data_IF_170932774015
#
_entry.id   IF_170932774015
#
_cell.length_a   1.000
_cell.length_b   1.000
_cell.length_c   1.000
_cell.angle_alpha   90.00
_cell.angle_beta   90.00
_cell.angle_gamma   90.00
#
_symmetry.space_group_name_H-M   'P 1'
#
loop_
_entity.id
_entity.type
_entity.pdbx_description
1 polymer ?
#
# COMPACT_ATOMS: atom_id res chain seq x y z
N UNK A 1 -2.14 -3.04 6.63
CA UNK A 1 -3.57 -2.48 5.40
C UNK A 1 -4.39 -2.36 6.31
N UNK A 2 -5.37 -3.35 7.45
CA UNK A 2 -6.19 -2.75 8.27
C UNK A 2 -6.23 -1.53 8.91
N UNK A 3 -5.44 -0.90 9.47
CA UNK A 3 -5.36 0.00 10.26
C UNK A 3 -5.22 1.61 9.06
N UNK A 4 -4.82 1.43 8.07
CA UNK A 4 -4.87 2.47 7.00
C UNK A 4 -6.04 2.17 6.36
N UNK A 5 -6.44 1.38 6.06
CA UNK A 5 -8.51 1.35 5.78
C UNK A 5 -8.88 1.82 6.26
N UNK A 6 -9.14 2.24 7.72
CA UNK A 6 -9.80 2.51 9.39
C UNK A 6 -9.32 4.08 8.65
N UNK A 7 -8.18 4.36 9.19
CA UNK A 7 -8.03 5.99 8.80
C UNK A 7 -8.02 6.82 7.79
N UNK A 8 -7.97 5.67 6.05
CA UNK A 8 -8.71 6.50 4.76
C UNK A 8 -10.21 6.28 5.13
N UNK A 9 -11.26 5.63 5.82
CA UNK A 9 -12.55 5.70 5.73
C UNK A 9 -12.84 6.87 6.73
N UNK A 10 -11.71 7.45 7.54
CA UNK A 10 -12.27 8.54 8.61
C UNK A 10 -12.06 9.64 8.09
N UNK A 11 -11.23 9.73 7.12
CA UNK A 11 -10.44 10.86 6.35
C UNK A 11 -11.15 11.07 5.15
N UNK A 12 -11.92 10.36 4.59
CA UNK A 12 -12.58 10.55 3.15
C UNK A 12 -13.75 10.84 3.44
N UNK A 13 -15.16 10.16 5.03
CA UNK A 13 -16.04 10.67 5.58
C UNK A 13 -15.81 11.91 6.16
N UNK A 14 -14.38 12.46 6.63
CA UNK A 14 -14.40 13.78 7.48
C UNK A 14 -14.76 15.01 6.39
N UNK A 15 -13.90 14.67 5.19
CA UNK A 15 -13.44 15.36 3.96
C UNK A 15 -15.17 15.75 3.28
N UNK A 16 -15.59 14.71 3.30
CA UNK A 16 -16.90 14.50 2.39
C UNK A 16 -17.93 15.41 3.35
N UNK A 17 -18.07 15.22 4.63
CA UNK A 17 -19.12 16.18 5.40
C UNK A 17 -18.98 17.35 5.78
N UNK A 18 -17.60 17.94 5.92
CA UNK A 18 -17.37 18.97 6.52
C UNK A 18 -16.79 20.12 5.26
N UNK A 19 -16.36 19.75 4.40
CA UNK A 19 -16.07 20.45 3.13
C UNK A 19 -16.29 19.95 1.52
N UNK A 20 -16.85 19.08 1.83
CA UNK A 20 -17.37 18.54 0.34
C UNK A 20 -15.52 18.03 -0.43
N UNK A 21 -15.90 16.88 -1.54
CA UNK A 21 -15.26 16.94 -2.60
C UNK A 21 -15.54 18.19 -3.64
N UNK A 22 -14.25 18.52 -3.98
CA UNK A 22 -14.50 19.68 -5.61
C UNK A 22 -14.19 18.80 -6.46
N UNK A 23 -14.04 19.57 -7.53
CA UNK A 23 -13.71 18.89 -8.79
C UNK A 23 -12.23 19.16 -9.13
N UNK A 24 -11.76 20.27 -8.41
CA UNK A 24 -10.08 20.21 -8.33
C UNK A 24 -9.23 19.40 -7.28
N UNK A 25 -8.48 18.23 -8.03
CA UNK A 25 -7.63 17.37 -7.03
C UNK A 25 -6.84 18.02 -6.53
N UNK A 26 -6.29 19.11 -6.51
CA UNK A 26 -5.14 20.21 -5.76
C UNK A 26 -6.12 20.05 -4.81
N UNK A 27 -6.85 20.30 -4.98
CA UNK A 27 -7.43 21.21 -3.09
C UNK A 27 -8.21 20.25 -2.51
N UNK A 28 -8.30 18.67 -3.19
CA UNK A 28 -8.99 17.74 -1.89
C UNK A 28 -7.43 16.95 -2.04
N UNK A 29 -6.64 16.87 -2.36
CA UNK A 29 -5.53 16.52 -1.83
C UNK A 29 -5.20 17.25 -0.52
N UNK A 30 -4.92 18.35 -0.48
CA UNK A 30 -4.30 19.32 0.55
C UNK A 30 -5.44 19.24 1.38
N UNK A 31 -6.89 18.80 1.44
CA UNK A 31 -7.79 18.47 2.05
C UNK A 31 -7.54 17.30 3.20
N UNK A 32 -7.40 16.58 2.32
CA UNK A 32 -6.65 15.13 2.77
C UNK A 32 -5.77 15.16 3.50
N UNK A 33 -4.74 15.85 3.42
CA UNK A 33 -3.51 16.01 4.05
C UNK A 33 -3.20 16.72 5.12
N UNK A 34 -4.66 17.42 5.37
CA UNK A 34 -5.01 18.32 6.95
C UNK A 34 -5.61 17.65 7.76
N UNK A 35 -6.57 17.19 7.15
CA UNK A 35 -7.22 16.14 8.14
C UNK A 35 -6.27 14.46 8.08
N UNK A 36 -5.78 14.00 7.39
CA UNK A 36 -4.57 12.92 7.73
C UNK A 36 -3.34 13.74 9.17
N UNK A 37 -2.89 14.78 9.01
CA UNK A 37 -2.08 15.37 9.95
C UNK A 37 -3.04 15.39 11.16
N UNK A 38 -4.20 15.48 11.04
CA UNK A 38 -5.15 15.58 12.61
C UNK A 38 -5.06 14.40 12.90
N UNK A 39 -5.68 13.29 12.49
CA UNK A 39 -5.62 11.70 12.53
C UNK A 39 -4.32 11.48 13.10
N UNK A 40 -3.34 11.84 12.04
CA UNK A 40 -1.83 11.23 12.89
C UNK A 40 -1.26 11.79 14.38
N UNK A 41 -2.29 12.67 14.90
CA UNK A 41 -1.78 13.25 16.24
C UNK A 41 -1.94 12.44 17.65
N UNK A 42 -1.31 11.86 18.02
CA UNK A 42 -1.32 10.85 19.20
C UNK A 42 -1.32 9.71 18.58
N UNK A 43 -1.17 9.26 17.07
CA UNK A 43 -0.66 7.81 16.84
C UNK A 43 0.74 7.71 17.17
N UNK A 44 1.39 6.80 16.73
CA UNK A 44 2.92 6.25 16.36
C UNK A 44 2.97 5.86 15.01
N UNK A 45 2.36 6.66 14.67
CA UNK A 45 2.16 6.84 13.00
C UNK A 45 2.65 8.13 12.57
N UNK A 46 3.95 8.41 11.52
CA UNK A 46 4.57 9.76 11.37
C UNK A 46 4.52 9.71 10.10
N UNK A 47 4.44 11.06 9.59
CA UNK A 47 4.38 11.47 8.20
C UNK A 47 6.37 11.11 7.53
N UNK A 48 6.54 10.58 6.58
CA UNK A 48 7.88 10.56 5.99
C UNK A 48 8.55 11.99 5.53
N UNK A 49 7.37 12.41 4.99
CA UNK A 49 7.63 13.78 4.32
C UNK A 49 6.61 15.30 5.12
N UNK A 50 7.56 15.96 5.81
CA UNK A 50 6.66 17.28 6.37
C UNK A 50 6.27 18.13 5.67
N UNK A 51 6.38 18.11 3.85
CA UNK A 51 5.90 18.81 3.06
C UNK A 51 5.92 18.19 1.56
N UNK A 52 5.21 18.26 1.18
CA UNK A 52 4.67 17.64 -0.04
C UNK A 52 3.79 19.06 -1.15
N UNK A 53 4.68 19.19 -1.97
CA UNK A 53 4.15 19.56 -3.45
C UNK A 53 3.89 19.11 -4.30
N UNK A 54 2.23 19.31 -4.24
CA UNK A 54 1.24 18.16 -5.36
C UNK A 54 1.92 18.64 -6.39
N UNK A 55 1.78 20.18 -7.03
CA UNK A 55 2.21 20.70 -8.29
C UNK A 55 3.70 19.93 -8.57
N UNK A 56 4.66 20.20 -7.89
CA UNK A 56 6.05 19.65 -8.23
C UNK A 56 5.59 17.70 -8.50
N UNK A 57 4.78 16.96 -7.80
CA UNK A 57 4.74 15.94 -8.14
C UNK A 57 3.74 15.68 -9.36
N UNK A 58 3.40 16.35 -10.15
CA UNK A 58 2.43 16.42 -11.28
C UNK A 58 3.32 16.46 -12.24
N UNK A 59 4.28 17.62 -12.14
CA UNK A 59 4.98 18.17 -13.63
C UNK A 59 5.98 17.05 -13.32
N UNK A 60 6.86 16.56 -12.22
CA UNK A 60 7.99 15.72 -12.88
C UNK A 60 7.78 14.24 -12.83
N UNK A 61 8.96 13.83 -13.73
CA UNK A 61 8.63 12.50 -13.51
C UNK A 61 9.48 11.89 -12.39
N UNK A 62 8.73 10.72 -12.12
CA UNK A 62 8.61 10.02 -10.66
C UNK A 62 10.47 9.87 -10.53
N UNK A 63 11.49 9.20 -11.61
CA UNK A 63 12.96 9.60 -11.15
C UNK A 63 13.93 10.58 -10.80
N UNK A 64 12.83 12.11 -11.22
CA UNK A 64 13.45 13.09 -10.20
C UNK A 64 12.48 13.79 -9.09
N UNK A 65 11.68 12.87 -8.66
CA UNK A 65 11.06 13.90 -7.60
C UNK A 65 11.65 12.52 -6.27
N UNK A 66 11.59 13.91 -5.51
CA UNK A 66 12.56 13.16 -4.08
C UNK A 66 11.12 12.47 -3.03
N UNK A 67 10.25 12.41 -3.53
CA UNK A 67 8.80 12.09 -2.99
C UNK A 67 8.35 10.74 -4.19
N UNK A 68 8.84 9.40 -4.21
CA UNK A 68 8.10 8.53 -5.39
C UNK A 68 6.91 7.92 -5.10
N UNK A 69 5.40 8.86 -5.14
CA UNK A 69 4.34 9.26 -5.28
C UNK A 69 4.37 9.19 -6.87
N UNK A 70 3.41 8.54 -7.15
CA UNK A 70 2.30 8.68 -8.54
C UNK A 70 1.30 9.03 -7.79
N UNK A 71 0.62 10.19 -8.49
CA UNK A 71 -0.58 10.76 -8.47
C UNK A 71 -1.25 10.57 -10.27
N UNK A 72 -0.89 10.16 -10.90
CA UNK A 72 -1.24 10.16 -12.00
C UNK A 72 -2.71 9.19 -12.40
N UNK A 73 -2.82 8.35 -11.06
CA UNK A 73 -4.33 7.42 -11.05
C UNK A 73 -4.77 7.52 -9.47
N UNK A 74 -5.69 9.40 -9.89
CA UNK A 74 -6.43 9.91 -8.70
C UNK A 74 -7.91 9.16 -9.39
N UNK A 75 -8.78 7.94 -8.27
CA UNK A 75 -9.74 7.56 -8.95
C UNK A 75 -10.87 8.93 -8.13
N UNK A 76 -11.84 9.26 -9.24
CA UNK A 76 -12.56 9.66 -8.82
C UNK A 76 -13.31 9.64 -7.46
N UNK A 77 -13.58 10.76 -6.36
CA UNK A 77 -14.18 10.85 -5.04
C UNK A 77 -15.47 10.31 -4.74
N UNK A 78 -16.62 10.22 -6.31
CA UNK A 78 -17.95 9.81 -5.97
C UNK A 78 -17.51 8.33 -6.20
N UNK A 79 -16.75 7.90 -6.47
CA UNK A 79 -16.58 5.89 -6.40
C UNK A 79 -15.42 6.20 -4.85
N UNK A 80 -16.42 5.80 -3.59
CA UNK A 80 -15.75 5.88 -2.45
C UNK A 80 -15.28 4.47 -1.96
N UNK A 81 -15.61 3.69 -3.23
CA UNK A 81 -14.67 2.02 -2.51
C UNK A 81 -12.93 2.13 -2.70
N UNK A 82 -12.91 2.46 -4.25
CA UNK A 82 -11.55 2.72 -4.78
C UNK A 82 -11.08 4.05 -4.25
N UNK A 83 -11.58 5.03 -4.39
CA UNK A 83 -10.78 5.99 -3.21
C UNK A 83 -10.63 5.75 -1.87
N UNK A 84 -11.32 5.42 -1.22
CA UNK A 84 -10.59 4.66 0.14
C UNK A 84 -8.85 4.20 -0.12
N UNK A 85 -9.68 2.88 -1.42
CA UNK A 85 -8.18 1.79 -1.10
C UNK A 85 -7.52 2.49 -1.78
N UNK A 86 -7.64 3.79 -2.76
CA UNK A 86 -6.48 4.27 -2.67
C UNK A 86 -6.17 5.34 -1.97
N UNK A 87 -6.51 5.76 -1.44
CA UNK A 87 -5.90 6.71 0.11
C UNK A 87 -5.41 5.76 1.37
N UNK A 88 -5.98 4.92 1.22
CA UNK A 88 -5.14 3.66 2.06
C UNK A 88 -4.20 3.51 1.43
N UNK A 89 -3.74 3.43 0.45
CA UNK A 89 -2.41 3.17 0.02
C UNK A 89 -1.42 4.05 -0.17
N UNK A 90 -2.06 5.46 -0.42
CA UNK A 90 -1.32 6.72 -0.08
C UNK A 90 -0.81 7.26 1.06
N UNK A 91 -2.00 7.08 1.57
CA UNK A 91 -1.17 7.21 3.37
C UNK A 91 -0.12 6.07 3.76
N UNK A 92 -0.43 4.68 3.76
CA UNK A 92 0.80 4.11 3.62
C UNK A 92 1.93 4.04 3.10
N UNK A 93 2.18 4.30 2.02
CA UNK A 93 3.39 5.07 1.39
C UNK A 93 4.15 6.15 1.69
N UNK A 94 3.71 7.49 2.60
CA UNK A 94 3.46 8.82 2.94
C UNK A 94 3.43 8.41 4.41
N UNK A 95 3.38 7.46 5.21
CA UNK A 95 3.17 7.14 6.95
C UNK A 95 4.86 5.83 6.81
N UNK A 96 5.18 6.01 8.33
CA UNK A 96 6.50 5.47 8.98
C UNK A 96 5.64 5.21 10.22
N UNK A 97 6.26 3.84 11.00
CA UNK A 97 5.48 3.56 12.38
C UNK A 97 4.84 2.45 12.15
N UNK A 98 4.21 1.85 11.08
CA UNK A 98 3.20 1.25 10.46
C UNK A 98 3.48 -0.57 11.44
N UNK A 99 2.64 -1.27 11.20
CA UNK A 99 2.64 -2.89 11.52
C UNK A 99 3.65 -3.28 10.53
N UNK A 100 5.41 -3.70 10.76
CA UNK A 100 5.94 -4.41 9.82
C UNK A 100 5.22 -5.06 8.83
N UNK A 101 5.28 -4.54 7.41
CA UNK A 101 4.95 -6.19 6.44
C UNK A 101 6.13 -6.91 6.45
N UNK A 102 5.80 -8.42 7.37
CA UNK A 102 6.14 -9.31 7.09
C UNK A 102 6.92 -9.42 5.32
N UNK A 103 8.73 -9.66 5.64
CA UNK A 103 8.97 -9.69 3.99
C UNK A 103 7.90 -10.29 3.24
N UNK A 104 7.65 -10.76 1.95
CA UNK A 104 7.11 -11.69 0.93
C UNK A 104 7.95 -13.02 1.22
N UNK A 105 7.05 -14.12 1.18
CA UNK A 105 7.69 -15.25 1.52
C UNK A 105 8.49 -15.67 0.54
N UNK A 106 9.86 -15.54 0.31
CA UNK A 106 10.88 -15.85 -1.26
C UNK A 106 10.92 -17.26 -1.49
N UNK A 107 10.97 -17.66 -0.13
CA UNK A 107 12.19 -18.99 0.09
C UNK A 107 11.10 -20.24 -1.08
N UNK A 108 9.60 -19.93 -1.29
CA UNK A 108 8.75 -20.80 -1.62
C UNK A 108 8.24 -20.60 -2.76
N UNK A 109 8.71 -19.59 -3.84
CA UNK A 109 8.42 -19.20 -4.88
C UNK A 109 9.70 -19.47 -5.65
N UNK A 110 9.95 -21.03 -6.24
CA UNK A 110 10.33 -21.22 -7.68
C UNK A 110 9.85 -20.52 -8.66
N UNK A 111 10.88 -20.05 -8.61
CA UNK A 111 10.98 -19.37 -10.09
C UNK A 111 10.76 -20.22 -11.22
N UNK A 112 10.01 -20.69 -11.69
CA UNK A 112 9.57 -21.95 -12.70
C UNK A 112 10.82 -21.23 -13.31
N UNK A 113 11.88 -21.92 -13.74
CA UNK A 113 12.74 -22.04 -14.62
C UNK A 113 12.41 -22.19 -16.08
N UNK A 114 11.16 -21.71 -16.50
CA UNK A 114 11.29 -21.11 -18.17
C UNK A 114 12.27 -20.39 -18.65
N UNK A 115 13.29 -20.97 -18.06
CA UNK A 115 14.30 -20.29 -18.68
C UNK A 115 14.57 -21.09 -20.23
N UNK A 116 14.70 -20.75 -20.99
CA UNK A 116 14.67 -21.20 -22.59
C UNK A 116 15.84 -22.16 -22.27
N UNK A 117 15.96 -23.67 -21.82
CA UNK A 117 17.23 -24.52 -21.16
C UNK A 117 17.13 -25.38 -22.58
N UNK A 118 18.41 -25.02 -23.18
CA UNK A 118 18.76 -25.60 -24.06
C UNK A 118 19.71 -27.21 -23.08
N UNK A 119 19.16 -28.14 -23.00
CA UNK A 119 19.02 -29.26 -23.19
C UNK A 119 19.89 -30.01 -22.01
N UNK A 120 19.06 -31.33 -21.57
CA UNK A 120 19.58 -32.36 -21.02
C UNK A 120 19.57 -32.46 -20.13
N UNK A 121 18.22 -33.49 -18.58
CA UNK A 121 18.46 -34.67 -18.64
C UNK A 121 18.91 -34.61 -16.99
N UNK A 122 18.00 -34.79 -16.13
CA UNK A 122 17.98 -36.19 -15.25
C UNK A 122 16.59 -36.56 -14.00
N UNK A 123 16.53 -37.37 -14.04
CA UNK A 123 15.08 -37.88 -13.32
C UNK A 123 15.53 -37.27 -11.88
N UNK A 124 14.65 -36.86 -10.68
CA UNK A 124 14.91 -36.58 -9.38
C UNK A 124 13.37 -37.13 -9.10
N UNK A 125 13.31 -38.13 -8.23
CA UNK A 125 12.07 -38.62 -7.42
C UNK A 125 11.56 -37.47 -6.61
N UNK A 126 10.40 -37.61 -6.58
CA UNK A 126 9.43 -36.26 -5.79
C UNK A 126 9.09 -36.33 -4.21
N UNK A 127 9.84 -35.43 -4.18
CA UNK A 127 10.20 -35.52 -1.62
C UNK A 127 8.61 -35.41 -1.62
N UNK A 128 8.36 -36.33 -0.60
CA UNK A 128 6.71 -36.16 0.14
C UNK A 128 7.32 -35.01 1.00
N UNK A 129 6.53 -34.08 0.76
CA UNK A 129 6.50 -33.45 2.48
C UNK A 129 5.43 -33.25 3.47
N UNK A 130 4.16 -34.27 2.70
CA UNK A 130 3.05 -34.26 3.80
C UNK A 130 2.91 -34.32 5.15
N UNK A 131 4.08 -34.75 6.19
CA UNK A 131 4.30 -34.28 7.50
C UNK A 131 4.60 -32.76 8.17
N UNK A 132 5.09 -31.75 7.21
CA UNK A 132 5.42 -30.51 7.17
C UNK A 132 3.91 -29.93 7.29
N UNK A 133 3.13 -29.95 6.23
CA UNK A 133 1.58 -29.65 5.95
C UNK A 133 0.89 -30.13 7.13
N UNK A 134 1.01 -31.09 7.96
CA UNK A 134 0.24 -31.50 9.10
C UNK A 134 0.65 -30.76 10.41
N UNK A 135 2.01 -30.76 10.65
CA UNK A 135 2.59 -29.91 11.59
C UNK A 135 1.99 -28.33 11.41
N UNK A 136 1.71 -27.73 10.08
CA UNK A 136 1.35 -26.07 10.30
C UNK A 136 -0.04 -26.11 10.73
N UNK A 137 -1.00 -26.88 10.55
CA UNK A 137 -2.01 -26.86 10.91
C UNK A 137 -2.30 -26.86 12.47
N UNK A 138 -2.19 -27.93 13.36
CA UNK A 138 -1.96 -28.33 14.71
C UNK A 138 -1.55 -26.78 15.27
N UNK A 139 -0.39 -26.36 15.07
CA UNK A 139 0.05 -25.31 15.27
C UNK A 139 -0.93 -23.78 15.59
N UNK A 140 -1.59 -23.64 14.44
CA UNK A 140 -2.76 -22.92 14.66
C UNK A 140 -4.00 -22.78 15.30
N UNK A 141 -4.23 -24.25 15.80
CA UNK A 141 -5.04 -24.65 16.56
C UNK A 141 -5.00 -24.14 18.19
N UNK A 142 -3.20 -24.00 18.23
CA UNK A 142 -3.03 -24.02 19.77
C UNK A 142 -2.74 -22.36 19.77
#
# INVERSE_FOLDING_TARGET
>A
MPQYLRIAEKIYQNVKEKKGFTDDHMEDLNNLMIELRHELKGTKLKLLYNYIDFAELLIKPLQESKIKLDLSIIPQSKNTQEFVLWLASFIERITTGGQEKLPPIRAKVTVSSYDYEDNYSSMQNPVNNGEEIIEYFKKKDS
#
